data_IF_897165814855
#
_entry.id   IF_897165814855
#
_cell.length_a   1.000
_cell.length_b   1.000
_cell.length_c   1.000
_cell.angle_alpha   90.00
_cell.angle_beta   90.00
_cell.angle_gamma   90.00
#
_symmetry.space_group_name_H-M   'P 1'
#
loop_
_entity.id
_entity.type
_entity.pdbx_description
1 polymer ?
#
# COMPACT_ATOMS: atom_id res chain seq x y z
N UNK A 1 -1.81 1.93 10.51
CA UNK A 1 -2.99 1.13 10.28
C UNK A 1 -2.98 1.02 8.97
N UNK A 2 -2.55 0.22 7.85
CA UNK A 2 -3.15 0.28 6.35
C UNK A 2 -4.16 0.87 5.57
N UNK A 3 -3.98 1.84 4.89
CA UNK A 3 -4.88 2.60 3.78
C UNK A 3 -5.38 1.04 3.26
N UNK A 4 -7.40 1.30 3.45
CA UNK A 4 -7.88 0.77 1.91
C UNK A 4 -7.22 0.71 0.39
N UNK A 5 -7.37 0.14 -0.29
CA UNK A 5 -7.15 0.15 -1.89
C UNK A 5 -8.52 0.45 -2.55
N UNK A 6 -8.35 1.24 -3.09
CA UNK A 6 -10.10 1.69 -3.62
C UNK A 6 -10.33 0.61 -5.06
N UNK A 7 -9.06 0.32 -5.29
CA UNK A 7 -8.91 -0.52 -6.63
C UNK A 7 -10.04 -2.06 -6.65
N UNK A 8 -10.81 -2.56 -7.43
CA UNK A 8 -11.54 -3.54 -7.04
C UNK A 8 -11.00 -4.59 -7.35
N UNK A 9 -9.42 -5.12 -8.44
CA UNK A 9 -8.78 -5.70 -7.94
C UNK A 9 -8.03 -6.16 -7.06
N UNK A 10 -7.76 -4.63 -6.41
CA UNK A 10 -6.67 -5.43 -4.94
C UNK A 10 -7.22 -5.58 -3.63
N UNK A 11 -8.87 -4.80 -3.79
CA UNK A 11 -9.67 -5.67 -3.39
C UNK A 11 -10.11 -6.97 -3.31
N UNK A 12 -10.41 -7.71 -4.40
CA UNK A 12 -10.58 -8.72 -4.51
C UNK A 12 -9.76 -10.03 -3.69
N UNK A 13 -8.46 -9.39 -3.66
CA UNK A 13 -7.38 -10.62 -3.38
C UNK A 13 -6.46 -9.78 -2.31
N UNK A 14 -7.63 -9.15 -0.94
CA UNK A 14 -7.52 -8.80 -0.14
C UNK A 14 -5.53 -8.31 -0.16
N UNK A 15 -5.42 -7.20 -0.71
CA UNK A 15 -4.30 -6.41 -0.86
C UNK A 15 -4.43 -5.53 0.01
N UNK A 16 -3.19 -4.92 0.59
CA UNK A 16 -2.89 -4.22 2.08
C UNK A 16 -2.41 -2.94 1.18
N UNK A 17 -1.74 -1.48 1.57
CA UNK A 17 -1.10 -1.13 1.52
C UNK A 17 -1.02 -0.29 2.76
N UNK A 18 0.84 0.29 2.69
CA UNK A 18 0.92 1.39 4.13
C UNK A 18 2.20 2.08 3.61
N UNK A 19 1.61 3.22 3.66
CA UNK A 19 2.55 4.66 3.36
C UNK A 19 3.67 4.67 4.38
N UNK A 20 4.72 4.85 4.23
CA UNK A 20 5.83 5.49 4.92
C UNK A 20 6.80 6.50 4.09
N UNK A 21 6.90 7.67 3.94
CA UNK A 21 7.31 8.64 3.15
C UNK A 21 8.99 8.00 3.29
N UNK A 22 9.55 7.89 2.32
CA UNK A 22 8.85 8.49 0.96
C UNK A 22 8.04 7.30 0.11
N UNK A 23 7.99 6.38 0.64
CA UNK A 23 7.70 4.75 0.22
C UNK A 23 6.38 3.83 0.51
N UNK A 24 5.80 3.05 0.09
CA UNK A 24 4.42 2.58 -0.19
C UNK A 24 4.75 0.80 -0.51
N UNK A 25 4.13 0.19 0.52
CA UNK A 25 4.44 -1.14 0.79
C UNK A 25 2.99 -1.63 0.20
N UNK A 26 3.31 -2.52 -0.81
CA UNK A 26 2.13 -3.32 -1.01
C UNK A 26 2.27 -5.08 -0.16
N UNK A 27 1.27 -5.33 0.40
CA UNK A 27 1.20 -6.49 1.59
C UNK A 27 -0.02 -7.35 1.26
N UNK A 28 -0.09 -8.60 2.05
CA UNK A 28 -1.10 -9.07 2.33
C UNK A 28 -1.05 -10.24 3.23
N UNK A 29 -1.69 -10.48 4.27
CA UNK A 29 -2.05 -11.68 4.82
C UNK A 29 -2.24 -12.92 4.76
N UNK A 30 -1.39 -14.41 4.70
CA UNK A 30 -1.66 -15.06 4.25
C UNK A 30 -1.79 -16.32 5.61
N UNK A 31 -2.70 -16.47 6.66
CA UNK A 31 -2.53 -16.95 7.64
C UNK A 31 -2.25 -16.20 8.28
N UNK A 32 -1.03 -16.62 9.58
CA UNK A 32 -0.50 -15.54 10.52
C UNK A 32 0.87 -15.45 9.56
N UNK A 33 1.37 -15.00 8.51
CA UNK A 33 2.34 -14.56 8.06
C UNK A 33 2.06 -13.32 7.04
N UNK A 34 2.90 -12.00 6.82
CA UNK A 34 2.86 -11.02 5.84
C UNK A 34 3.77 -11.39 4.99
N UNK A 35 3.30 -11.32 3.66
CA UNK A 35 3.54 -11.23 2.62
C UNK A 35 3.95 -9.79 1.60
N UNK A 36 4.89 -9.24 1.80
CA UNK A 36 5.43 -7.81 1.45
C UNK A 36 5.56 -8.45 -0.16
N UNK A 37 4.83 -7.83 -1.35
CA UNK A 37 4.72 -7.80 -2.77
C UNK A 37 6.01 -7.13 -3.35
N UNK A 38 6.00 -5.78 -3.20
CA UNK A 38 6.54 -4.63 -3.93
C UNK A 38 6.54 -3.43 -2.44
N UNK A 39 8.01 -2.90 -2.83
CA UNK A 39 7.93 -2.00 -2.55
C UNK A 39 8.17 -0.33 -3.53
N UNK A 40 7.72 0.41 -3.09
CA UNK A 40 7.66 1.65 -3.90
C UNK A 40 8.33 3.02 -3.69
N UNK A 41 8.98 3.38 -4.64
CA UNK A 41 9.29 5.03 -3.87
C UNK A 41 7.97 6.03 -4.40
N UNK A 42 7.29 6.31 -3.67
CA UNK A 42 6.16 6.83 -3.81
C UNK A 42 6.06 8.29 -4.68
N UNK A 43 7.41 8.75 -4.22
CA UNK A 43 7.42 10.17 -5.16
C UNK A 43 7.58 9.60 -6.73
N UNK A 44 7.58 8.54 -7.26
CA UNK A 44 7.58 8.38 -8.50
C UNK A 44 6.22 7.63 -8.84
N UNK A 45 5.16 8.07 -8.75
CA UNK A 45 4.27 7.64 -9.48
C UNK A 45 2.94 8.00 -8.51
N UNK A 46 3.13 8.21 -7.40
CA UNK A 46 1.96 8.49 -6.19
C UNK A 46 2.26 9.44 -5.60
N UNK A 47 2.40 10.85 -5.97
CA UNK A 47 2.92 11.61 -5.33
C UNK A 47 1.54 12.23 -4.81
N UNK A 48 0.18 11.91 -5.55
CA UNK A 48 -0.73 12.24 -4.91
C UNK A 48 -1.10 11.42 -3.41
N UNK A 49 -1.03 10.03 -3.38
CA UNK A 49 -1.30 9.58 -2.21
C UNK A 49 -0.14 9.71 -1.12
N UNK A 50 0.83 10.53 -1.62
CA UNK A 50 2.12 10.48 -0.39
C UNK A 50 1.39 12.39 0.10
N UNK A 51 0.79 12.53 -0.48
CA UNK A 51 0.54 13.74 -0.26
C UNK A 51 -1.05 14.45 1.11
N UNK A 52 -1.92 13.04 0.83
CA UNK A 52 -2.71 13.00 1.57
C UNK A 52 -2.19 12.08 3.04
N UNK A 53 -0.59 11.29 3.16
CA UNK A 53 -0.67 10.65 4.07
C UNK A 53 0.52 11.72 4.81
N UNK A 54 0.72 12.70 4.60
CA UNK A 54 1.58 13.61 5.32
C UNK A 54 0.83 14.63 6.01
N UNK A 55 -0.59 14.60 5.95
CA UNK A 55 -1.61 15.53 6.89
C UNK A 55 -2.10 14.53 8.01
#
# INVERSE_FOLDING_TARGET
SGAPLLDRSLKKFNFRMVIVHPYIAFYRFIGNKVVVYRILHGVRGYSHLMKDAMK
#
